data_IF_792907177882
#
_entry.id   IF_792907177882
#
_cell.length_a   1.000
_cell.length_b   1.000
_cell.length_c   1.000
_cell.angle_alpha   90.00
_cell.angle_beta   90.00
_cell.angle_gamma   90.00
#
_symmetry.space_group_name_H-M   'P 1'
#
loop_
_entity.id
_entity.type
_entity.pdbx_description
1 polymer ?
#
# COMPACT_ATOMS: atom_id res chain seq x y z
N UNK A 1 -22.06 33.28 -4.16
CA UNK A 1 -21.56 32.45 -5.07
C UNK A 1 -21.23 31.02 -4.77
N UNK A 2 -21.31 31.05 -3.43
CA UNK A 2 -21.09 29.32 -3.11
C UNK A 2 -22.08 27.90 -2.80
N UNK A 3 -23.45 28.64 -2.94
CA UNK A 3 -24.55 28.02 -2.67
C UNK A 3 -25.15 27.45 -3.90
N UNK A 4 -25.02 28.11 -5.24
CA UNK A 4 -24.99 27.31 -6.67
C UNK A 4 -24.19 26.21 -7.04
N UNK A 5 -22.80 26.22 -6.91
CA UNK A 5 -21.73 25.26 -6.83
C UNK A 5 -22.15 24.19 -6.39
N UNK A 6 -22.67 24.57 -4.94
CA UNK A 6 -22.93 23.22 -3.97
C UNK A 6 -24.22 22.46 -4.50
N UNK A 7 -24.75 23.27 -5.06
CA UNK A 7 -26.63 22.35 -5.60
C UNK A 7 -26.34 21.70 -6.90
N UNK A 8 -24.96 22.82 -8.02
CA UNK A 8 -24.70 21.71 -9.04
C UNK A 8 -24.17 20.39 -8.56
N UNK A 9 -22.98 20.38 -7.65
CA UNK A 9 -22.17 19.29 -7.48
C UNK A 9 -23.71 18.01 -7.09
N UNK A 10 -24.15 18.69 -5.58
CA UNK A 10 -24.77 17.79 -5.04
C UNK A 10 -25.44 17.09 -6.49
N UNK A 11 -26.67 17.95 -7.21
CA UNK A 11 -27.21 17.18 -8.78
C UNK A 11 -26.41 16.13 -9.44
N UNK A 12 -25.35 16.75 -9.88
CA UNK A 12 -24.24 15.62 -10.51
C UNK A 12 -23.72 14.77 -9.89
N UNK A 13 -23.22 14.42 -8.66
CA UNK A 13 -23.16 13.19 -8.16
C UNK A 13 -24.43 12.24 -7.68
N UNK A 14 -25.33 12.59 -8.12
CA UNK A 14 -26.21 11.65 -7.94
C UNK A 14 -26.60 11.07 -9.22
N UNK A 15 -25.77 11.32 -10.48
CA UNK A 15 -25.53 10.20 -11.88
C UNK A 15 -24.93 8.73 -11.20
N UNK A 16 -24.21 8.88 -10.46
CA UNK A 16 -23.86 7.62 -9.77
C UNK A 16 -24.22 6.57 -8.55
N UNK A 17 -25.62 7.19 -8.50
CA UNK A 17 -26.52 6.17 -7.64
C UNK A 17 -27.75 5.91 -9.20
N UNK A 18 -27.97 6.45 -9.80
CA UNK A 18 -28.95 6.39 -10.67
C UNK A 18 -28.93 5.50 -11.98
N UNK A 19 -27.88 5.76 -12.56
CA UNK A 19 -27.62 4.91 -13.59
C UNK A 19 -26.25 3.90 -13.56
N UNK A 20 -26.12 3.44 -14.24
CA UNK A 20 -25.27 2.03 -14.61
C UNK A 20 -24.16 2.77 -15.21
N UNK A 21 -22.81 1.98 -14.95
CA UNK A 21 -21.59 2.57 -15.63
C UNK A 21 -21.74 2.70 -16.80
N UNK A 22 -22.13 1.84 -17.85
CA UNK A 22 -22.23 1.75 -18.78
C UNK A 22 -23.29 3.26 -19.76
N UNK A 23 -24.47 2.93 -18.67
CA UNK A 23 -25.29 4.25 -19.07
C UNK A 23 -24.91 5.49 -19.22
N UNK A 24 -23.78 5.74 -18.59
CA UNK A 24 -23.13 6.85 -18.03
C UNK A 24 -22.04 7.27 -19.13
N UNK A 25 -21.36 6.09 -19.80
CA UNK A 25 -20.32 6.15 -20.71
C UNK A 25 -21.16 6.58 -22.27
N UNK A 26 -22.81 5.78 -22.29
CA UNK A 26 -23.22 6.17 -23.48
C UNK A 26 -23.94 7.86 -23.41
N UNK A 27 -24.30 8.29 -22.09
CA UNK A 27 -24.68 9.37 -22.01
C UNK A 27 -23.98 10.65 -22.37
N UNK A 28 -22.08 10.59 -21.87
CA UNK A 28 -21.12 11.08 -22.36
C UNK A 28 -20.25 11.35 -23.25
N UNK A 29 -20.76 10.08 -24.29
CA UNK A 29 -20.03 9.93 -25.37
C UNK A 29 -18.98 10.47 -26.09
N UNK A 30 -20.15 11.99 -25.92
CA UNK A 30 -19.63 13.08 -26.69
C UNK A 30 -18.72 14.08 -26.14
N UNK A 31 -18.48 13.70 -24.88
CA UNK A 31 -17.54 14.18 -23.99
C UNK A 31 -17.40 13.78 -22.79
N UNK A 32 -16.33 12.64 -23.20
CA UNK A 32 -15.75 11.77 -22.19
C UNK A 32 -14.79 12.69 -20.84
N UNK A 33 -14.53 13.52 -21.10
CA UNK A 33 -13.80 14.35 -19.88
C UNK A 33 -14.72 15.31 -18.97
N UNK A 34 -15.68 15.77 -19.83
CA UNK A 34 -16.72 15.97 -18.55
C UNK A 34 -17.49 15.06 -17.49
N UNK A 35 -17.73 13.80 -17.89
CA UNK A 35 -17.73 12.42 -17.49
C UNK A 35 -16.66 12.09 -16.25
N UNK A 36 -15.50 12.18 -16.76
CA UNK A 36 -14.17 12.13 -15.62
C UNK A 36 -14.21 13.14 -14.70
N UNK A 37 -14.48 14.55 -15.20
CA UNK A 37 -14.42 15.47 -13.87
C UNK A 37 -15.81 15.39 -12.84
N UNK A 38 -16.88 14.90 -13.76
CA UNK A 38 -17.76 14.76 -12.57
C UNK A 38 -17.87 13.83 -11.65
N UNK A 39 -16.99 12.34 -12.23
CA UNK A 39 -16.46 11.55 -11.31
C UNK A 39 -15.78 11.84 -9.98
N UNK A 40 -14.48 12.14 -10.96
CA UNK A 40 -13.52 12.75 -9.49
C UNK A 40 -13.90 13.74 -8.63
N UNK A 41 -15.15 14.92 -9.15
CA UNK A 41 -15.45 15.62 -8.52
C UNK A 41 -16.73 15.11 -7.57
N UNK A 42 -17.49 13.79 -7.69
CA UNK A 42 -18.19 12.89 -6.82
C UNK A 42 -17.76 12.35 -5.50
N UNK A 43 -16.35 11.45 -6.29
CA UNK A 43 -15.87 10.79 -5.10
C UNK A 43 -14.75 11.93 -4.23
N UNK A 44 -14.12 13.17 -4.57
CA UNK A 44 -13.96 13.78 -3.61
C UNK A 44 -15.10 14.20 -3.02
N UNK A 45 -16.48 14.17 -2.83
CA UNK A 45 -17.37 15.17 -2.27
C UNK A 45 -17.93 13.79 -0.99
N UNK A 46 -18.29 12.80 -1.93
CA UNK A 46 -18.66 11.44 -1.23
C UNK A 46 -17.61 10.43 -1.20
N UNK A 47 -16.98 10.21 -0.30
CA UNK A 47 -16.45 9.32 0.01
C UNK A 47 -17.02 7.73 -0.21
N UNK A 48 -17.88 7.77 0.01
CA UNK A 48 -18.65 6.53 -0.56
C UNK A 48 -19.17 6.56 -1.81
N UNK A 49 -19.10 7.06 -2.65
CA UNK A 49 -19.48 7.25 -4.32
C UNK A 49 -18.50 6.47 -4.81
N UNK A 50 -18.79 5.50 -5.28
CA UNK A 50 -18.07 3.96 -6.16
C UNK A 50 -17.60 3.37 -5.17
N UNK A 51 -17.97 2.74 -3.81
CA UNK A 51 -16.82 2.71 -3.01
C UNK A 51 -16.40 1.06 -3.18
N UNK A 52 -17.74 0.45 -4.37
CA UNK A 52 -16.90 -0.74 -4.69
C UNK A 52 -15.84 -1.07 -5.90
N UNK A 53 -15.96 0.32 -6.60
CA UNK A 53 -15.14 0.47 -8.25
C UNK A 53 -15.38 0.18 -9.16
N UNK A 54 -16.89 -0.17 -9.75
CA UNK A 54 -17.30 -0.71 -10.78
C UNK A 54 -17.28 0.60 -11.72
N UNK A 55 -17.43 1.94 -11.25
CA UNK A 55 -17.09 2.83 -12.29
C UNK A 55 -15.88 2.89 -12.62
N UNK A 56 -14.87 3.13 -11.18
CA UNK A 56 -13.69 2.86 -11.47
C UNK A 56 -12.83 2.00 -12.50
N UNK A 57 -13.53 0.88 -12.44
CA UNK A 57 -13.16 -0.35 -13.35
C UNK A 57 -13.41 0.12 -14.72
N UNK A 58 -14.84 0.49 -14.83
CA UNK A 58 -15.48 0.74 -16.42
C UNK A 58 -14.32 2.01 -16.81
N UNK A 59 -14.03 2.63 -16.37
CA UNK A 59 -12.89 3.94 -17.03
C UNK A 59 -12.09 3.48 -17.24
N UNK A 60 -11.56 3.27 -16.18
CA UNK A 60 -9.92 2.67 -16.25
C UNK A 60 -9.83 1.62 -18.24
N UNK A 61 -11.24 0.81 -18.49
CA UNK A 61 -11.08 -0.06 -19.23
C UNK A 61 -11.63 0.78 -20.65
N UNK A 62 -12.57 1.85 -20.51
CA UNK A 62 -13.37 2.63 -21.58
C UNK A 62 -12.86 4.07 -21.72
N UNK A 63 -11.94 4.38 -21.00
CA UNK A 63 -11.41 6.04 -20.79
C UNK A 63 -10.05 6.19 -21.42
N UNK A 64 -9.85 6.46 -22.90
CA UNK A 64 -7.95 6.10 -22.51
C UNK A 64 -7.80 7.29 -21.54
N UNK A 65 -6.33 6.93 -21.24
CA UNK A 65 -6.04 7.81 -20.25
C UNK A 65 -6.03 8.18 -18.80
N UNK A 66 -7.62 7.55 -18.34
CA UNK A 66 -8.17 8.14 -17.02
C UNK A 66 -7.60 7.00 -16.00
N UNK A 67 -6.78 6.75 -16.28
CA UNK A 67 -5.73 5.24 -15.26
C UNK A 67 -4.69 6.83 -14.92
N UNK A 68 -4.09 7.58 -15.68
CA UNK A 68 -3.27 8.18 -15.23
C UNK A 68 -3.94 9.63 -14.72
N UNK A 69 -5.22 9.99 -15.60
CA UNK A 69 -6.18 11.46 -14.69
C UNK A 69 -6.22 10.92 -12.86
N UNK A 70 -6.79 9.32 -12.64
CA UNK A 70 -6.73 8.89 -11.31
C UNK A 70 -5.68 8.85 -10.51
N UNK A 71 -4.46 8.30 -11.07
CA UNK A 71 -3.63 8.42 -10.10
C UNK A 71 -2.78 9.63 -10.00
N UNK A 72 -3.11 10.84 -10.52
CA UNK A 72 -2.92 12.03 -10.64
C UNK A 72 -4.04 12.63 -9.69
N UNK A 73 -4.86 12.13 -9.63
CA UNK A 73 -6.05 12.67 -8.53
C UNK A 73 -5.75 12.20 -7.01
N UNK A 74 -5.38 11.21 -6.61
CA UNK A 74 -4.94 10.39 -5.82
C UNK A 74 -3.68 10.83 -4.68
N UNK A 75 -2.36 11.22 -5.95
CA UNK A 75 -1.49 12.10 -5.67
C UNK A 75 -1.78 13.45 -4.96
N UNK A 76 -2.78 14.23 -5.70
CA UNK A 76 -3.38 15.41 -5.10
C UNK A 76 -4.34 15.22 -4.04
N UNK A 77 -4.52 14.04 -3.22
CA UNK A 77 -4.81 13.97 -2.10
C UNK A 77 -4.24 13.66 -0.88
N UNK A 78 -2.94 13.93 -1.08
CA UNK A 78 -1.69 13.57 -0.72
C UNK A 78 -2.17 13.04 1.65
N UNK A 79 -2.45 13.77 1.86
CA UNK A 79 -2.75 13.08 3.77
C UNK A 79 -4.04 12.79 3.83
N UNK A 80 -5.29 13.43 2.96
CA UNK A 80 -6.31 13.20 2.64
C UNK A 80 -6.97 11.84 2.02
N UNK A 81 -5.68 11.02 1.76
CA UNK A 81 -6.41 9.74 0.92
C UNK A 81 -7.24 9.03 2.26
N UNK A 82 -7.98 8.16 2.30
CA UNK A 82 -8.64 7.55 3.03
C UNK A 82 -9.01 6.19 2.63
N UNK A 83 -9.76 5.34 3.24
CA UNK A 83 -9.91 3.71 3.08
C UNK A 83 -10.90 3.40 1.89
N UNK A 84 -11.64 4.74 1.68
CA UNK A 84 -12.56 4.44 0.91
C UNK A 84 -12.12 4.05 -0.51
N UNK A 85 -10.78 5.42 -0.83
CA UNK A 85 -9.89 5.52 -2.51
C UNK A 85 -9.57 4.47 -2.43
N UNK A 86 -9.09 3.78 -0.86
CA UNK A 86 -8.17 2.09 -1.73
C UNK A 86 -9.50 1.19 -1.63
N UNK A 87 -10.80 0.87 -1.42
CA UNK A 87 -11.68 0.20 -1.40
C UNK A 87 -12.19 0.00 -2.99
N UNK A 88 -12.18 1.56 -2.87
CA UNK A 88 -12.39 1.75 -4.60
C UNK A 88 -11.22 0.66 -5.80
N UNK A 89 -10.17 1.38 -5.62
CA UNK A 89 -9.22 0.98 -6.36
C UNK A 89 -9.18 -0.45 -6.40
N UNK A 90 -9.48 -1.35 -5.20
CA UNK A 90 -9.52 -3.10 -5.21
C UNK A 90 -10.15 -3.62 -6.16
N UNK A 91 -10.97 -2.80 -7.00
CA UNK A 91 -11.79 -3.23 -7.67
C UNK A 91 -11.04 -3.38 -8.86
N UNK A 92 -9.72 -2.91 -9.38
CA UNK A 92 -8.64 -3.10 -10.02
C UNK A 92 -7.87 -4.40 -10.25
N UNK A 93 -8.17 -5.27 -9.18
CA UNK A 93 -7.65 -6.46 -9.12
C UNK A 93 -8.55 -7.47 -9.74
N UNK A 94 -9.83 -7.29 -10.35
CA UNK A 94 -10.78 -7.42 -10.80
C UNK A 94 -10.40 -7.49 -12.79
N UNK A 95 -9.69 -7.13 -13.08
CA UNK A 95 -9.38 -6.65 -14.62
C UNK A 95 -8.16 -7.67 -14.62
N UNK A 96 -8.10 -8.39 -16.22
CA UNK A 96 -7.13 -9.27 -16.20
C UNK A 96 -5.43 -8.57 -16.52
N UNK A 97 -5.54 -6.89 -16.97
CA UNK A 97 -4.29 -6.51 -16.69
C UNK A 97 -3.83 -5.80 -15.36
N UNK A 98 -4.05 -6.38 -14.21
CA UNK A 98 -4.14 -5.65 -13.11
C UNK A 98 -2.87 -5.64 -12.59
N UNK A 99 -1.79 -6.18 -12.95
CA UNK A 99 -0.38 -5.89 -12.49
C UNK A 99 0.47 -4.45 -13.28
N UNK A 100 0.03 -4.34 -14.76
CA UNK A 100 0.24 -3.22 -15.07
C UNK A 100 -0.82 -2.24 -14.37
N UNK A 101 -1.47 -2.24 -14.74
CA UNK A 101 -2.25 -0.97 -13.53
C UNK A 101 -1.71 -0.64 -12.60
N UNK A 102 -1.84 -1.69 -11.56
CA UNK A 102 -0.76 -1.33 -10.23
C UNK A 102 0.43 -0.58 -10.50
N UNK A 103 1.11 -1.41 -11.36
CA UNK A 103 2.68 -1.13 -11.48
C UNK A 103 2.74 0.29 -11.57
N UNK A 104 1.93 0.77 -12.98
CA UNK A 104 1.28 2.57 -13.32
C UNK A 104 1.20 3.18 -11.73
N UNK A 105 -0.21 2.53 -10.77
CA UNK A 105 -0.45 3.23 -9.85
C UNK A 105 0.51 3.93 -8.58
N UNK A 106 0.78 2.33 -8.54
CA UNK A 106 1.63 2.36 -7.26
C UNK A 106 2.96 3.54 -8.14
N UNK A 107 3.95 3.38 -8.87
CA UNK A 107 5.17 3.74 -9.40
C UNK A 107 4.66 5.54 -9.20
N UNK A 108 3.50 6.03 -9.82
CA UNK A 108 2.98 7.41 -10.14
C UNK A 108 2.61 7.76 -8.64
N UNK A 109 2.39 7.00 -7.97
CA UNK A 109 2.67 7.31 -5.73
C UNK A 109 4.06 7.75 -5.35
N UNK A 110 4.60 6.93 -6.03
CA UNK A 110 6.69 6.90 -5.97
C UNK A 110 6.90 7.93 -6.21
N UNK A 111 6.76 7.98 -7.21
CA UNK A 111 7.35 9.75 -7.77
C UNK A 111 6.29 10.92 -6.97
N UNK A 112 6.49 11.00 -5.96
CA UNK A 112 6.59 11.74 -5.13
C UNK A 112 7.63 12.30 -4.53
N UNK A 113 7.90 13.69 -4.60
CA UNK A 113 9.76 14.41 -3.82
C UNK A 113 9.81 13.99 -2.38
N UNK A 114 8.74 13.75 -1.36
CA UNK A 114 9.42 13.43 -0.38
C UNK A 114 9.89 12.07 -0.31
N UNK A 115 10.87 11.65 0.48
CA UNK A 115 12.13 10.85 0.78
C UNK A 115 11.22 9.67 1.93
N UNK A 116 10.00 10.28 2.48
CA UNK A 116 9.22 9.73 3.15
C UNK A 116 7.91 9.11 2.38
N UNK A 117 7.73 8.08 2.92
CA UNK A 117 6.12 7.96 2.15
C UNK A 117 5.42 8.43 3.19
N UNK A 118 4.29 9.01 2.76
CA UNK A 118 2.74 9.45 4.06
C UNK A 118 2.26 8.40 4.54
N UNK A 119 1.74 8.51 5.82
CA UNK A 119 0.85 8.07 6.43
C UNK A 119 -0.34 7.23 6.11
N UNK A 120 -0.36 8.14 4.84
CA UNK A 120 -1.95 7.90 4.04
C UNK A 120 -1.76 7.11 2.92
N UNK A 121 -0.15 7.28 2.50
CA UNK A 121 -0.09 6.34 1.20
C UNK A 121 0.32 4.83 1.69
N UNK A 122 0.93 4.60 2.51
CA UNK A 122 1.00 3.46 3.59
C UNK A 122 -0.42 2.69 3.55
N UNK A 123 -1.43 3.67 4.55
CA UNK A 123 -2.78 2.83 4.74
C UNK A 123 -2.82 2.53 3.58
N UNK A 124 -3.36 3.10 2.54
CA UNK A 124 -3.69 3.02 0.91
C UNK A 124 -3.25 1.61 0.36
N UNK A 125 -1.96 1.57 0.22
CA UNK A 125 -1.22 0.34 -0.10
C UNK A 125 -1.64 -0.72 0.91
N UNK A 126 -1.45 -0.62 2.33
CA UNK A 126 -1.59 -1.46 2.94
C UNK A 126 -2.94 -2.32 2.84
N UNK A 127 -4.25 -1.22 2.68
CA UNK A 127 -5.80 -1.65 2.17
C UNK A 127 -5.46 -2.48 0.99
N UNK A 128 -4.81 -2.08 -0.01
CA UNK A 128 -4.53 -2.92 -1.73
C UNK A 128 -4.20 -4.27 -1.30
N UNK A 129 -3.47 -4.54 -0.45
CA UNK A 129 -2.71 -5.68 -0.12
C UNK A 129 -3.57 -6.65 0.99
N UNK A 130 -4.21 -5.96 1.56
CA UNK A 130 -5.29 -6.89 2.78
C UNK A 130 -6.03 -7.38 1.81
N UNK A 131 -6.23 -8.80 2.36
CA UNK A 131 -6.90 -10.19 1.98
C UNK A 131 -8.67 -9.50 1.86
N UNK A 132 -9.08 -9.28 0.96
CA UNK A 132 -10.95 -9.35 1.21
C UNK A 132 -10.89 -10.17 1.26
N UNK A 133 -12.17 -10.51 2.19
CA UNK A 133 -12.75 -12.51 2.54
C UNK A 133 -13.55 -12.91 1.42
N UNK A 134 -13.81 -12.40 0.06
CA UNK A 134 -14.67 -12.81 -0.28
C UNK A 134 -13.77 -13.48 -1.94
N UNK A 135 -12.53 -12.98 -2.07
CA UNK A 135 -11.94 -13.30 -3.23
C UNK A 135 -10.62 -14.49 -3.22
N UNK A 136 -11.36 -15.92 -3.30
CA UNK A 136 -10.18 -17.00 -2.98
C UNK A 136 -8.97 -16.77 -3.42
N UNK A 137 -8.49 -16.27 -4.67
CA UNK A 137 -7.26 -15.80 -5.46
C UNK A 137 -6.84 -15.24 -4.97
N UNK A 138 -7.50 -13.91 -4.52
CA UNK A 138 -7.30 -12.48 -4.59
C UNK A 138 -5.48 -12.63 -3.68
N UNK A 139 -5.45 -13.06 -2.58
CA UNK A 139 -4.17 -12.96 -1.66
C UNK A 139 -2.94 -13.35 -2.24
N UNK A 140 -3.47 -14.41 -3.54
CA UNK A 140 -2.21 -14.69 -4.10
C UNK A 140 -1.85 -13.92 -5.40
N UNK A 141 -2.59 -13.15 -5.93
CA UNK A 141 -2.26 -12.71 -6.67
C UNK A 141 -1.81 -11.02 -6.74
N UNK A 142 -2.23 -10.61 -5.14
CA UNK A 142 -1.50 -9.35 -4.34
C UNK A 142 0.07 -9.92 -4.44
N UNK A 143 -0.18 -10.84 -4.20
CA UNK A 143 1.87 -11.35 -3.39
C UNK A 143 1.99 -11.56 -4.96
N UNK A 144 1.87 -12.23 -5.92
CA UNK A 144 2.83 -12.00 -7.39
C UNK A 144 2.84 -11.13 -7.33
N UNK A 145 1.95 -9.91 -7.59
CA UNK A 145 1.99 -8.74 -7.98
C UNK A 145 3.53 -8.20 -7.19
N UNK A 146 3.23 -7.91 -5.67
CA UNK A 146 3.97 -7.73 -5.01
C UNK A 146 5.55 -8.15 -5.32
N UNK A 147 5.93 -9.37 -5.45
CA UNK A 147 7.25 -9.88 -5.79
C UNK A 147 7.84 -9.19 -6.88
N UNK A 148 6.65 -9.70 -8.34
CA UNK A 148 6.91 -8.98 -9.46
C UNK A 148 8.06 -7.48 -9.48
N UNK A 149 6.92 -6.48 -8.40
CA UNK A 149 7.13 -4.87 -8.54
C UNK A 149 8.11 -4.74 -8.00
N UNK A 150 8.66 -5.87 -6.97
CA UNK A 150 10.21 -6.11 -5.72
C UNK A 150 11.21 -5.86 -7.16
N UNK A 151 10.93 -6.75 -7.82
CA UNK A 151 12.07 -7.47 -8.79
C UNK A 151 12.55 -6.23 -9.95
N UNK A 152 11.24 -5.85 -10.53
CA UNK A 152 11.19 -4.79 -11.71
C UNK A 152 11.97 -2.66 -10.81
N UNK A 153 12.04 -3.21 -9.75
CA UNK A 153 12.30 -1.51 -9.14
C UNK A 153 13.78 -2.30 -8.11
N UNK A 154 14.34 -3.64 -8.07
CA UNK A 154 15.51 -4.08 -7.36
C UNK A 154 16.42 -3.01 -7.63
N UNK A 155 17.29 -2.85 -8.68
CA UNK A 155 18.07 -2.18 -8.79
C UNK A 155 18.17 -0.41 -8.48
N UNK A 156 17.27 -0.17 -8.14
CA UNK A 156 16.89 1.68 -7.64
C UNK A 156 16.73 1.40 -6.05
N UNK A 157 18.03 1.48 -5.38
CA UNK A 157 18.47 1.98 -4.00
C UNK A 157 17.07 3.02 -3.33
N UNK A 158 16.84 3.91 -3.85
CA UNK A 158 15.84 4.56 -3.51
C UNK A 158 14.40 4.21 -3.57
N UNK A 159 13.87 3.96 -4.88
CA UNK A 159 12.52 2.77 -5.23
C UNK A 159 12.23 2.13 -4.61
N UNK A 160 13.48 1.11 -4.37
CA UNK A 160 13.04 -0.38 -3.37
C UNK A 160 13.28 0.02 -2.10
N UNK A 161 13.68 1.12 -1.33
CA UNK A 161 13.49 1.72 -0.32
C UNK A 161 12.20 2.14 0.26
N UNK A 162 11.72 3.04 -1.02
CA UNK A 162 10.63 3.90 -0.42
C UNK A 162 9.18 2.91 -0.55
N UNK A 163 9.45 2.16 -1.61
CA UNK A 163 8.28 0.79 -1.99
C UNK A 163 8.44 -0.22 -0.54
N UNK A 164 9.35 -0.51 0.22
CA UNK A 164 9.70 -1.16 1.39
C UNK A 164 8.83 -0.16 2.46
N UNK A 165 8.78 0.92 2.75
CA UNK A 165 8.23 1.88 3.43
C UNK A 165 6.62 2.26 3.03
N UNK A 166 6.32 1.77 1.73
CA UNK A 166 4.70 1.87 1.61
C UNK A 166 4.05 0.12 1.90
N UNK A 167 5.18 -0.62 2.41
CA UNK A 167 4.54 -1.91 2.88
C UNK A 167 4.79 -2.04 4.28
N UNK A 168 5.08 -0.81 4.90
CA UNK A 168 4.72 -0.57 6.38
C UNK A 168 3.84 -1.52 6.79
N UNK A 169 2.44 -1.66 6.60
CA UNK A 169 1.42 -2.25 7.84
C UNK A 169 1.09 -3.65 7.03
N UNK A 170 1.83 -4.47 6.26
CA UNK A 170 1.87 -5.34 5.47
C UNK A 170 1.85 -6.68 6.54
N UNK A 171 1.31 -7.84 6.59
CA UNK A 171 1.72 -8.93 7.33
C UNK A 171 2.90 -9.77 7.08
N UNK A 172 2.93 -10.06 8.66
CA UNK A 172 4.69 -10.15 8.61
C UNK A 172 4.82 -11.91 7.67
N UNK A 173 4.07 -12.26 7.03
CA UNK A 173 4.19 -13.66 6.44
C UNK A 173 4.24 -12.67 5.05
N UNK A 174 3.84 -12.14 4.50
CA UNK A 174 3.98 -11.48 3.34
C UNK A 174 5.70 -10.97 2.98
N UNK A 175 5.60 -9.26 4.04
CA UNK A 175 7.42 -9.33 4.25
C UNK A 175 7.91 -10.29 3.89
N UNK A 176 8.10 -11.41 5.00
CA UNK A 176 8.95 -12.24 5.41
C UNK A 176 9.39 -12.56 3.24
N UNK A 177 8.30 -12.57 2.77
CA UNK A 177 7.95 -13.06 1.48
C UNK A 177 9.31 -12.30 0.21
N UNK A 178 8.92 -10.94 0.54
CA UNK A 178 9.34 -9.44 0.10
C UNK A 178 10.71 -9.26 0.02
N UNK A 179 11.27 -9.57 1.43
CA UNK A 179 12.42 -9.71 1.72
C UNK A 179 13.37 -10.94 1.24
N UNK A 180 12.89 -12.05 1.23
CA UNK A 180 13.23 -12.94 0.64
C UNK A 180 13.57 -13.33 -0.90
N UNK A 181 12.62 -12.51 -1.40
CA UNK A 181 12.79 -12.36 -3.01
C UNK A 181 13.48 -11.25 -3.30
N UNK A 182 13.89 -10.09 -2.42
CA UNK A 182 14.68 -9.33 -2.90
C UNK A 182 16.04 -9.44 -2.59
N UNK A 183 16.30 -10.18 -1.50
CA UNK A 183 17.63 -10.52 -1.56
C UNK A 183 18.05 -11.72 -2.77
N UNK A 184 17.15 -12.35 -3.17
CA UNK A 184 17.33 -13.27 -4.58
C UNK A 184 17.80 -12.45 -5.61
N UNK A 185 17.15 -11.21 -5.79
CA UNK A 185 17.46 -10.54 -7.21
C UNK A 185 18.41 -9.18 -6.75
N UNK A 186 18.23 -8.68 -5.46
CA UNK A 186 19.27 -7.74 -5.07
C UNK A 186 20.44 -8.35 -3.99
N UNK A 187 22.01 -8.76 -4.37
CA UNK A 187 22.60 -8.92 -2.92
C UNK A 187 23.46 -7.92 -2.68
N UNK A 188 23.46 -7.15 -2.82
CA UNK A 188 24.26 -5.49 -2.42
C UNK A 188 23.86 -5.22 -0.90
N UNK A 189 24.94 -5.53 -0.03
CA UNK A 189 24.11 -5.09 1.73
C UNK A 189 23.75 -3.40 1.58
N UNK A 190 24.16 -2.50 0.70
CA UNK A 190 24.06 -0.89 1.36
C UNK A 190 22.43 -0.75 1.03
N UNK A 191 21.83 -1.50 -0.56
CA UNK A 191 20.25 -1.59 -0.89
C UNK A 191 19.53 -2.71 0.26
N UNK A 192 20.17 -3.62 1.05
CA UNK A 192 19.52 -4.29 1.89
C UNK A 192 19.16 -3.36 3.51
N UNK A 193 20.37 -3.08 4.05
CA UNK A 193 20.45 -2.08 4.94
C UNK A 193 19.50 -1.01 4.67
N UNK A 194 18.93 -0.65 3.87
CA UNK A 194 17.66 0.61 3.64
C UNK A 194 16.88 0.39 3.79
N UNK A 195 16.35 -0.51 3.49
CA UNK A 195 14.75 -1.42 3.47
C UNK A 195 14.36 -1.67 4.72
N UNK A 196 13.14 -1.05 5.12
CA UNK A 196 12.58 -1.55 7.08
C UNK A 196 12.31 -2.90 6.59
N UNK A 197 13.28 -3.60 7.34
CA UNK A 197 13.22 -5.12 7.69
C UNK A 197 11.99 -4.98 8.64
N UNK A 198 11.39 -4.40 9.62
CA UNK A 198 10.76 -4.37 10.83
C UNK A 198 9.33 -3.24 10.19
N UNK A 199 8.28 -3.60 10.98
CA UNK A 199 7.16 -2.13 10.56
C UNK A 199 7.55 -1.35 11.36
N UNK A 200 7.46 -0.10 10.91
CA UNK A 200 7.46 1.02 11.93
C UNK A 200 6.71 1.34 12.85
N UNK A 201 5.61 0.66 13.00
CA UNK A 201 4.28 0.81 14.37
C UNK A 201 4.70 -0.38 15.01
N UNK A 202 5.04 -0.92 16.06
CA UNK A 202 4.35 -1.73 16.92
C UNK A 202 4.12 -1.30 18.21
N UNK A 203 3.25 -2.29 18.80
CA UNK A 203 2.20 -2.10 20.25
C UNK A 203 0.95 -2.28 19.80
N UNK A 204 -0.06 -2.85 20.68
CA UNK A 204 -1.44 -3.30 20.56
C UNK A 204 -1.79 -3.62 21.82
N UNK A 205 -3.15 -4.27 21.79
CA UNK A 205 -3.42 -4.64 22.77
C UNK A 205 -2.61 -5.85 23.60
N UNK A 206 -1.86 -5.84 24.34
CA UNK A 206 -0.81 -6.39 25.21
C UNK A 206 -0.16 -5.83 25.95
N UNK A 207 1.29 -6.35 26.22
CA UNK A 207 2.40 -6.17 27.50
C UNK A 207 3.13 -6.03 25.94
N UNK A 208 4.14 -4.38 26.00
CA UNK A 208 5.17 -3.81 24.74
C UNK A 208 6.16 -5.09 24.56
N UNK A 209 6.53 -5.83 25.91
CA UNK A 209 7.22 -6.72 25.75
C UNK A 209 7.30 -8.37 24.75
N UNK A 210 6.18 -8.98 24.72
CA UNK A 210 5.52 -9.55 23.98
C UNK A 210 5.39 -9.07 22.28
N UNK A 211 4.70 -7.87 22.13
CA UNK A 211 4.98 -6.79 20.58
C UNK A 211 6.44 -6.98 20.18
N UNK A 212 7.72 -7.18 21.28
CA UNK A 212 9.62 -6.88 21.02
C UNK A 212 9.38 -8.56 20.95
N UNK A 213 8.71 -9.26 21.65
CA UNK A 213 9.11 -11.16 20.89
C UNK A 213 8.84 -11.43 19.70
N UNK A 214 7.81 -11.05 19.01
CA UNK A 214 7.13 -11.09 18.05
C UNK A 214 8.11 -10.40 16.53
N UNK A 215 8.89 -9.00 16.52
CA UNK A 215 9.77 -8.91 16.42
C UNK A 215 11.32 -9.45 16.27
N UNK A 216 11.46 -10.31 17.47
CA UNK A 216 12.73 -10.96 17.46
C UNK A 216 12.32 -12.03 16.57
N UNK A 217 11.05 -12.74 17.01
CA UNK A 217 11.44 -14.47 16.28
C UNK A 217 11.40 -13.69 14.49
N UNK A 218 10.50 -12.58 14.67
CA UNK A 218 10.49 -12.45 12.86
C UNK A 218 12.08 -12.16 12.54
N UNK A 219 12.41 -11.25 13.10
CA UNK A 219 13.76 -11.46 12.66
C UNK A 219 14.84 -12.57 12.18
N UNK A 220 14.85 -13.51 13.31
CA UNK A 220 15.04 -14.64 13.70
C UNK A 220 14.92 -15.52 12.54
N UNK A 221 13.45 -15.33 11.78
CA UNK A 221 13.35 -16.18 10.59
C UNK A 221 13.81 -15.74 9.14
N UNK A 222 14.63 -15.23 9.37
CA UNK A 222 15.02 -14.25 8.21
C UNK A 222 16.89 -14.77 8.19
N UNK A 223 16.96 -15.24 9.17
CA UNK A 223 18.26 -15.78 8.96
C UNK A 223 18.72 -17.04 7.98
N UNK A 224 17.88 -18.25 8.33
CA UNK A 224 18.20 -19.22 6.98
C UNK A 224 18.35 -18.92 5.98
N UNK A 225 18.15 -17.91 5.07
CA UNK A 225 17.87 -17.66 4.17
C UNK A 225 19.23 -16.25 3.40
N UNK A 226 20.24 -15.86 5.09
CA UNK A 226 21.19 -15.01 4.92
C UNK A 226 22.62 -16.43 5.25
N UNK A 227 22.54 -17.15 4.52
CA UNK A 227 23.61 -17.87 4.42
C UNK A 227 24.96 -17.88 2.73
N UNK A 228 26.18 -18.20 3.29
CA UNK A 228 27.44 -18.26 2.22
C UNK A 228 27.57 -16.77 2.40
N UNK A 229 28.94 -17.09 1.73
CA UNK A 229 30.13 -15.84 1.79
C UNK A 229 29.43 -14.51 1.61
N UNK A 230 28.35 -14.37 0.37
CA UNK A 230 27.83 -13.40 0.17
C UNK A 230 26.80 -12.67 1.00
N UNK A 231 26.56 -13.16 1.58
CA UNK A 231 25.39 -12.75 2.64
C UNK A 231 26.08 -12.62 4.60
N UNK A 232 27.26 -12.65 4.48
CA UNK A 232 27.66 -12.23 5.21
C UNK A 232 27.21 -11.13 6.52
N UNK A 233 28.16 -9.86 5.38
CA UNK A 233 27.04 -8.28 6.11
C UNK A 233 25.87 -8.28 6.31
N UNK A 234 24.87 -9.28 5.49
CA UNK A 234 23.57 -9.44 5.87
C UNK A 234 23.17 -9.57 6.97
N UNK A 235 23.87 -10.98 7.43
CA UNK A 235 23.25 -12.12 8.83
C UNK A 235 23.60 -11.19 9.36
N UNK A 236 25.17 -10.55 9.63
CA UNK A 236 25.76 -9.48 10.41
C UNK A 236 24.62 -8.96 11.07
N UNK A 237 24.43 -7.84 10.07
CA UNK A 237 22.99 -7.04 10.27
C UNK A 237 21.84 -6.80 10.86
N UNK A 238 21.64 -8.71 10.44
CA UNK A 238 20.21 -8.62 11.02
C UNK A 238 20.45 -9.34 12.56
N UNK A 239 21.60 -9.90 12.86
CA UNK A 239 21.54 -10.24 13.97
C UNK A 239 21.48 -9.09 15.28
N UNK A 240 22.69 -7.81 14.62
CA UNK A 240 22.86 -6.61 15.79
C UNK A 240 21.51 -6.23 15.72
N UNK A 241 20.29 -6.65 14.78
CA UNK A 241 19.13 -5.64 14.84
C UNK A 241 18.28 -6.79 16.12
N UNK A 242 18.69 -8.19 15.80
CA UNK A 242 18.19 -8.54 16.98
C UNK A 242 18.48 -8.43 18.33
N UNK A 243 19.64 -8.56 18.66
CA UNK A 243 20.45 -7.89 19.60
C UNK A 243 20.00 -6.70 20.17
N UNK A 244 19.63 -5.50 19.63
CA UNK A 244 19.09 -4.56 19.60
C UNK A 244 17.85 -4.67 20.20
N UNK A 245 16.86 -5.83 19.73
CA UNK A 245 15.55 -5.90 20.33
C UNK A 245 15.51 -6.81 21.54
N UNK A 246 16.35 -7.17 21.94
CA UNK A 246 16.40 -8.13 22.39
C UNK A 246 16.68 -7.51 24.34
N UNK A 247 17.63 -6.40 24.15
CA UNK A 247 17.83 -5.54 24.90
C UNK A 247 16.79 -4.52 25.82
N UNK A 248 15.97 -4.24 24.22
CA UNK A 248 14.69 -2.82 24.11
C UNK A 248 14.05 -4.28 25.26
N UNK A 249 13.47 -5.40 24.63
CA UNK A 249 12.65 -6.21 25.05
C UNK A 249 12.75 -6.64 27.03
N UNK A 250 14.46 -6.82 27.38
CA UNK A 250 14.56 -7.28 28.97
C UNK A 250 14.47 -5.69 29.59
N UNK A 251 14.54 -4.42 28.89
CA UNK A 251 13.97 -3.13 29.73
C UNK A 251 13.04 -2.94 29.55
N UNK A 252 11.81 -3.41 28.70
CA UNK A 252 10.58 -3.46 28.75
C UNK A 252 9.75 -4.36 29.92
N UNK A 253 10.44 -5.45 30.11
CA UNK A 253 10.18 -6.32 30.79
C UNK A 253 10.45 -6.09 32.83
N UNK A 254 11.43 -5.04 32.59
CA UNK A 254 11.42 -4.66 34.13
C UNK A 254 10.30 -2.99 34.27
N UNK A 255 10.19 -2.50 33.16
CA UNK A 255 9.24 -1.76 33.73
C UNK A 255 7.80 -2.35 33.68
N UNK A 256 6.98 -2.95 32.83
CA UNK A 256 6.32 -3.60 33.09
C UNK A 256 6.05 -4.71 34.49
N UNK A 257 7.03 -5.09 35.08
CA UNK A 257 7.15 -5.56 36.19
C UNK A 257 6.47 -4.79 37.77
N UNK A 258 8.07 -3.25 37.37
CA UNK A 258 7.85 -2.70 38.20
C UNK A 258 6.43 -1.31 38.03
N UNK A 259 5.62 -1.56 37.06
CA UNK A 259 4.45 -1.40 37.54
C UNK A 259 3.14 -2.19 37.93
N UNK A 260 3.39 -3.07 38.09
CA UNK A 260 2.72 -4.48 38.59
C UNK A 260 2.45 -4.50 40.28
N UNK A 261 3.98 -3.73 40.82
CA UNK A 261 4.43 -4.07 41.90
C UNK A 261 3.72 -2.57 43.06
N UNK A 262 3.21 -1.79 42.34
CA UNK A 262 2.39 -0.69 42.34
C UNK A 262 0.64 -0.91 42.43
#
# INVERSE_FOLDING_TARGET
MSAGISAQRVYLHTLFYYYQPEELIVLFRDDAELLVNIYLSSIEYDSSADYDGEFLKLFVDRIPGFLRIYTSFLKGKEDRLDTSDANRTLSLWKCDECFELFDYLISGIMDVSDPYASYSYKNFVSALLSKPSDFPDLAMRQEQWVLRFIESISNSSQHIRYFFRLLDDISFELRRKCIFHFITVNQDFECFKVITLLPSIYGGMGPLSSALEVRIEFLRSLLPNLTGLKFLNHKLYTEKLIEYEERNKEVELIEEVMLDIF
#
